data_IF_789961091301
#
_entry.id   IF_789961091301
#
_cell.length_a   1.000
_cell.length_b   1.000
_cell.length_c   1.000
_cell.angle_alpha   90.00
_cell.angle_beta   90.00
_cell.angle_gamma   90.00
#
_symmetry.space_group_name_H-M   'P 1'
#
loop_
_entity.id
_entity.type
_entity.pdbx_description
1 polymer ?
#
# COMPACT_ATOMS: atom_id res chain seq x y z
N UNK A 1 19.42 -17.06 14.74
CA UNK A 1 18.00 -16.64 15.06
C UNK A 1 17.62 -16.85 16.01
N UNK A 2 17.11 -15.85 17.51
CA UNK A 2 16.48 -16.11 18.82
C UNK A 2 14.82 -16.40 18.04
N UNK A 3 14.24 -16.59 18.55
CA UNK A 3 12.45 -17.36 19.00
C UNK A 3 11.53 -15.81 18.54
N UNK A 4 12.27 -14.74 18.52
CA UNK A 4 11.80 -13.55 18.33
C UNK A 4 11.84 -13.16 17.49
N UNK A 5 13.15 -13.09 16.64
CA UNK A 5 13.36 -12.86 15.71
C UNK A 5 12.83 -13.63 14.44
N UNK A 6 12.65 -15.26 14.71
CA UNK A 6 11.73 -16.25 13.34
C UNK A 6 10.50 -15.49 14.08
N UNK A 7 9.50 -15.22 14.67
CA UNK A 7 8.39 -14.39 15.09
C UNK A 7 8.35 -13.25 14.07
N UNK A 8 8.90 -12.83 14.38
CA UNK A 8 9.18 -11.23 13.48
C UNK A 8 9.25 -11.55 11.42
N UNK A 9 10.08 -12.90 11.75
CA UNK A 9 10.23 -12.96 9.87
C UNK A 9 8.36 -13.70 9.60
N UNK A 10 7.96 -14.69 10.34
CA UNK A 10 7.27 -15.12 10.07
C UNK A 10 6.02 -14.44 9.67
N UNK A 11 5.87 -13.24 10.92
CA UNK A 11 4.85 -12.19 10.94
C UNK A 11 5.21 -11.14 9.38
N UNK A 12 6.68 -10.96 9.33
CA UNK A 12 6.86 -10.33 7.50
C UNK A 12 6.13 -11.13 6.55
N UNK A 13 6.88 -12.44 5.95
CA UNK A 13 6.74 -12.93 5.11
C UNK A 13 4.62 -13.69 5.25
N UNK A 14 3.97 -13.44 6.11
CA UNK A 14 2.89 -13.11 6.24
C UNK A 14 1.64 -12.20 5.71
N UNK A 15 2.54 -10.84 5.96
CA UNK A 15 1.92 -9.70 5.70
C UNK A 15 2.10 -9.57 4.11
N UNK A 16 3.40 -10.13 3.82
CA UNK A 16 3.40 -9.88 1.98
C UNK A 16 2.35 -11.21 1.04
N UNK A 17 2.71 -12.19 2.12
CA UNK A 17 1.47 -13.56 1.74
C UNK A 17 0.22 -12.82 1.78
N UNK A 18 -0.56 -12.57 2.56
CA UNK A 18 -1.76 -11.89 2.70
C UNK A 18 -1.74 -11.11 1.58
N UNK A 19 -0.97 -9.84 1.66
CA UNK A 19 -1.09 -8.70 0.39
C UNK A 19 -0.91 -9.37 -0.81
N UNK A 20 -0.15 -10.14 -1.34
CA UNK A 20 -0.20 -11.16 -2.71
C UNK A 20 -1.52 -11.86 -2.66
N UNK A 21 -2.36 -12.17 -1.50
CA UNK A 21 -3.51 -13.44 -1.94
C UNK A 21 -4.27 -12.10 -2.17
N UNK A 22 -4.29 -11.34 -1.51
CA UNK A 22 -5.26 -10.36 -1.32
C UNK A 22 -5.79 -9.63 -2.44
N UNK A 23 -4.22 -9.42 -3.16
CA UNK A 23 -4.18 -8.68 -4.53
C UNK A 23 -4.82 -9.86 -5.67
N UNK A 24 -3.47 -10.71 -5.70
CA UNK A 24 -4.11 -11.48 -6.62
C UNK A 24 -5.88 -12.59 -6.68
N UNK A 25 -5.87 -13.23 -5.28
CA UNK A 25 -6.79 -13.79 -5.79
C UNK A 25 -7.80 -13.13 -5.54
N UNK A 26 -8.00 -11.92 -4.86
CA UNK A 26 -9.11 -10.97 -4.19
C UNK A 26 -10.04 -10.32 -5.47
N UNK A 27 -8.60 -9.96 -6.81
CA UNK A 27 -8.44 -9.34 -7.77
C UNK A 27 -9.66 -10.78 -9.16
N UNK A 28 -9.25 -11.88 -9.17
CA UNK A 28 -9.32 -13.03 -9.32
C UNK A 28 -11.04 -13.31 -9.40
N UNK A 29 -11.45 -13.47 -8.06
CA UNK A 29 -12.48 -14.59 -7.38
C UNK A 29 -13.58 -13.19 -6.87
N UNK A 30 -12.98 -11.63 -6.69
CA UNK A 30 -13.98 -10.76 -6.32
C UNK A 30 -14.37 -9.56 -7.07
N UNK A 31 -12.93 -9.18 -7.11
CA UNK A 31 -13.31 -7.26 -7.94
C UNK A 31 -13.28 -7.18 -9.30
N UNK A 32 -12.93 -8.25 -9.86
CA UNK A 32 -13.34 -8.24 -11.68
C UNK A 32 -14.47 -9.10 -11.62
N UNK A 33 -14.86 -9.91 -11.00
CA UNK A 33 -16.61 -10.53 -11.01
C UNK A 33 -17.72 -8.82 -11.09
N UNK A 34 -17.07 -8.41 -9.45
CA UNK A 34 -17.93 -7.32 -9.35
C UNK A 34 -18.19 -6.03 -10.31
N UNK A 35 -17.02 -5.85 -10.57
CA UNK A 35 -16.88 -4.85 -12.13
C UNK A 35 -17.33 -5.10 -13.25
N UNK A 36 -17.51 -6.50 -13.28
CA UNK A 36 -18.16 -7.16 -14.23
C UNK A 36 -19.86 -6.94 -14.82
N UNK A 37 -19.99 -6.72 -13.42
CA UNK A 37 -21.50 -6.73 -12.90
C UNK A 37 -21.89 -5.09 -12.64
N UNK A 38 -20.98 -3.84 -12.06
CA UNK A 38 -21.56 -2.99 -11.87
C UNK A 38 -21.85 -1.90 -12.93
N UNK A 39 -23.12 -1.78 -13.24
CA UNK A 39 -23.70 -0.04 -13.77
C UNK A 39 -23.19 1.03 -13.17
N UNK A 40 -22.42 1.81 -13.81
CA UNK A 40 -22.22 3.01 -14.19
C UNK A 40 -23.04 4.43 -14.29
N UNK A 41 -24.32 4.10 -15.37
CA UNK A 41 -24.74 4.69 -15.41
C UNK A 41 -25.26 6.05 -14.40
N UNK A 42 -25.24 7.49 -15.08
CA UNK A 42 -25.59 8.44 -14.43
C UNK A 42 -24.22 8.62 -13.26
N UNK A 43 -23.64 7.93 -12.91
CA UNK A 43 -22.60 8.08 -12.04
C UNK A 43 -21.15 9.18 -12.59
N UNK A 44 -20.96 10.17 -12.03
CA UNK A 44 -19.78 11.16 -12.25
C UNK A 44 -18.48 10.51 -11.56
N UNK A 45 -17.55 10.14 -12.28
CA UNK A 45 -17.05 10.69 -13.14
C UNK A 45 -17.12 10.54 -14.88
N UNK A 46 -16.49 9.18 -14.39
CA UNK A 46 -16.96 8.19 -15.82
C UNK A 46 -16.39 5.94 -15.40
N UNK A 47 -16.98 6.35 -15.90
CA UNK A 47 -16.99 4.30 -14.97
C UNK A 47 -15.63 4.19 -15.24
N UNK A 48 -14.43 4.46 -16.15
CA UNK A 48 -13.54 3.65 -16.49
C UNK A 48 -12.58 4.76 -14.82
N UNK A 49 -12.65 5.42 -14.77
CA UNK A 49 -12.04 6.32 -13.33
C UNK A 49 -12.65 5.23 -12.53
N UNK A 50 -14.13 5.50 -12.12
CA UNK A 50 -14.32 4.52 -11.13
C UNK A 50 -14.23 3.42 -11.30
N UNK A 51 -14.06 2.51 -11.85
CA UNK A 51 -13.66 0.76 -12.23
C UNK A 51 -12.27 0.91 -11.32
N UNK A 52 -11.21 1.99 -11.98
CA UNK A 52 -9.91 1.76 -11.94
C UNK A 52 -9.80 2.26 -10.65
N UNK A 53 -10.54 2.85 -9.65
CA UNK A 53 -10.41 3.62 -8.41
C UNK A 53 -10.38 2.12 -7.26
N UNK A 54 -11.81 1.50 -7.19
CA UNK A 54 -12.12 0.42 -6.97
C UNK A 54 -10.76 -0.45 -7.26
N UNK A 55 -10.19 -0.73 -7.87
CA UNK A 55 -9.21 -1.64 -8.41
C UNK A 55 -8.22 -1.14 -7.23
N UNK A 56 -7.73 0.39 -7.76
CA UNK A 56 -6.73 0.93 -6.82
C UNK A 56 -6.94 0.57 -5.63
N UNK A 57 -7.90 1.21 -4.74
CA UNK A 57 -8.60 0.92 -3.25
C UNK A 57 -8.18 -0.74 -2.84
N UNK A 58 -8.30 -1.85 -3.58
CA UNK A 58 -8.14 -2.90 -3.87
C UNK A 58 -6.70 -3.26 -3.17
N UNK A 59 -5.72 -2.76 -4.56
CA UNK A 59 -4.64 -3.05 -4.64
C UNK A 59 -3.68 -2.09 -3.40
N UNK A 60 -4.01 -0.88 -3.05
CA UNK A 60 -2.98 -0.26 -2.12
C UNK A 60 -2.86 -1.20 -0.68
N UNK A 61 -4.05 -1.61 -0.17
CA UNK A 61 -3.64 -2.51 0.75
C UNK A 61 -2.34 -3.67 1.01
N UNK A 62 -1.92 -4.12 -0.48
CA UNK A 62 -0.25 -5.05 -0.31
C UNK A 62 0.73 -3.99 -0.33
N UNK A 63 0.56 -2.59 -0.95
CA UNK A 63 1.56 -1.70 -0.56
C UNK A 63 1.86 -1.24 0.84
N UNK A 64 0.79 -1.28 1.63
CA UNK A 64 0.67 -0.61 2.85
C UNK A 64 1.25 -2.53 3.52
N UNK A 65 0.92 -3.26 3.77
CA UNK A 65 1.64 -4.74 4.22
C UNK A 65 2.29 -5.21 3.75
N UNK A 66 3.55 -4.55 2.38
CA UNK A 66 4.94 -4.91 2.29
C UNK A 66 5.48 -3.75 2.99
N UNK A 67 4.84 -2.13 3.56
CA UNK A 67 5.76 -1.29 4.37
C UNK A 67 5.66 -1.70 5.55
N UNK A 68 4.83 -2.49 6.12
CA UNK A 68 4.80 -3.12 7.73
C UNK A 68 5.53 -4.46 8.07
N UNK A 69 5.67 -5.25 6.43
CA UNK A 69 6.78 -6.35 6.66
C UNK A 69 7.99 -6.05 6.35
N UNK A 70 8.54 -4.57 5.90
CA UNK A 70 9.96 -3.97 6.24
C UNK A 70 10.05 -3.60 7.44
N UNK A 71 8.96 -2.90 7.85
CA UNK A 71 9.08 -2.77 9.73
C UNK A 71 9.37 -3.56 10.09
N UNK A 72 8.63 -4.75 10.14
CA UNK A 72 8.64 -5.83 10.82
C UNK A 72 10.34 -6.72 10.73
N UNK A 73 11.01 -6.59 9.95
CA UNK A 73 12.43 -6.81 9.50
C UNK A 73 13.04 -6.17 9.81
N UNK A 74 12.85 -4.78 10.39
CA UNK A 74 14.08 -3.83 10.74
C UNK A 74 14.89 -4.61 12.22
N UNK A 75 14.37 -5.19 13.02
CA UNK A 75 15.52 -5.50 13.86
C UNK A 75 15.95 -6.92 13.35
N UNK A 76 16.16 -7.85 12.52
CA UNK A 76 16.72 -8.77 11.73
C UNK A 76 18.17 -7.95 10.93
N UNK A 77 17.69 -6.66 10.38
CA UNK A 77 18.70 -6.02 9.89
C UNK A 77 19.77 -5.09 10.99
N UNK A 78 19.69 -5.10 12.12
CA UNK A 78 20.17 -3.81 13.21
C UNK A 78 19.85 -2.46 12.53
N UNK A 79 18.39 -2.29 12.60
CA UNK A 79 17.24 -1.18 12.30
C UNK A 79 16.49 -0.86 13.85
N UNK A 80 16.51 -1.75 14.63
CA UNK A 80 15.83 -1.54 16.03
C UNK A 80 16.78 -0.18 17.13
N UNK A 81 18.42 0.17 16.70
CA UNK A 81 17.98 1.54 17.02
C UNK A 81 18.07 2.31 16.11
N UNK A 82 17.82 2.85 15.08
CA UNK A 82 17.92 3.78 13.99
C UNK A 82 16.30 4.62 13.92
N UNK A 83 16.39 5.75 14.71
CA UNK A 83 14.54 6.61 14.68
C UNK A 83 13.79 6.65 13.66
N UNK A 84 14.98 6.59 12.61
CA UNK A 84 14.43 6.98 11.19
C UNK A 84 13.94 6.43 10.81
N UNK A 85 14.21 4.68 10.51
CA UNK A 85 13.65 3.26 9.73
C UNK A 85 12.13 3.20 9.74
N UNK A 86 11.68 3.57 11.06
CA UNK A 86 10.20 2.97 10.56
C UNK A 86 9.83 4.01 9.94
N UNK A 87 9.62 5.61 10.19
CA UNK A 87 9.07 6.61 9.83
C UNK A 87 9.79 6.61 8.21
N UNK A 88 10.92 7.03 7.62
CA UNK A 88 11.42 6.42 6.53
C UNK A 88 10.77 5.07 5.20
N UNK A 89 10.13 4.61 6.29
CA UNK A 89 9.67 2.82 5.23
C UNK A 89 7.96 3.60 5.37
N UNK A 90 7.39 4.22 6.03
CA UNK A 90 6.25 4.63 5.71
C UNK A 90 6.48 5.43 5.16
N UNK A 91 7.11 6.74 5.30
CA UNK A 91 7.43 8.10 3.66
C UNK A 91 7.31 7.41 2.45
N UNK A 92 8.71 6.02 2.58
CA UNK A 92 8.33 5.21 1.39
C UNK A 92 7.29 4.83 0.47
N UNK A 93 6.43 4.01 1.87
CA UNK A 93 5.47 3.23 1.19
C UNK A 93 4.43 4.21 0.96
N UNK A 94 4.31 5.46 1.47
CA UNK A 94 3.00 6.71 0.69
C UNK A 94 3.39 7.53 -0.26
N UNK A 95 5.22 7.51 -0.09
CA UNK A 95 5.57 7.82 -1.77
C UNK A 95 5.01 7.52 -2.89
N UNK A 96 5.07 5.70 -2.84
CA UNK A 96 4.83 4.90 -3.81
C UNK A 96 3.25 5.03 -3.86
N UNK A 97 2.47 5.04 -2.92
CA UNK A 97 1.48 5.13 -2.74
C UNK A 97 0.67 6.09 -3.74
N UNK A 98 1.15 7.45 -3.33
CA UNK A 98 0.97 8.84 -3.82
C UNK A 98 1.33 8.78 -5.09
N UNK A 99 2.50 8.35 -5.61
CA UNK A 99 3.06 8.33 -7.11
C UNK A 99 2.21 7.74 -7.94
N UNK A 100 2.05 6.41 -7.72
CA UNK A 100 0.99 5.68 -8.32
C UNK A 100 -0.22 5.67 -8.40
N UNK A 101 -0.74 6.79 -7.10
CA UNK A 101 -2.70 7.08 -7.50
C UNK A 101 -2.62 8.26 -8.02
N UNK A 102 -1.09 9.46 -8.13
CA UNK A 102 -1.00 10.56 -9.07
C UNK A 102 -1.15 9.95 -10.75
N UNK A 103 -0.25 9.10 -10.84
CA UNK A 103 0.19 8.52 -12.41
C UNK A 103 -1.37 7.83 -12.64
N UNK A 104 -1.58 7.05 -12.06
CA UNK A 104 -2.88 5.66 -12.19
C UNK A 104 -3.89 6.55 -12.36
N UNK A 105 -4.31 8.02 -11.83
CA UNK A 105 -5.47 8.70 -11.99
C UNK A 105 -5.43 9.62 -12.93
N UNK A 106 -3.98 9.62 -13.24
CA UNK A 106 -3.77 11.23 -14.19
C UNK A 106 -4.47 12.51 -13.34
N UNK A 107 -3.55 12.29 -12.43
CA UNK A 107 -4.04 13.46 -11.17
C UNK A 107 -5.70 13.75 -10.77
N UNK A 108 -6.52 13.13 -11.27
CA UNK A 108 -8.27 13.04 -11.07
C UNK A 108 -8.14 12.36 -9.44
N UNK A 109 -7.28 11.63 -9.14
CA UNK A 109 -7.99 11.06 -7.40
C UNK A 109 -7.34 11.99 -6.39
N UNK A 110 -7.81 12.96 -5.83
CA UNK A 110 -7.43 13.68 -4.68
C UNK A 110 -6.22 13.11 -3.79
N UNK A 111 -6.40 11.84 -3.87
CA UNK A 111 -5.57 11.35 -2.72
C UNK A 111 -3.93 11.47 -2.56
N UNK A 112 -3.47 11.41 -3.61
CA UNK A 112 -2.49 11.37 -4.24
C UNK A 112 -1.88 13.15 -3.24
N UNK A 113 -2.37 14.05 -3.19
CA UNK A 113 -2.03 14.99 -1.88
C UNK A 113 -1.55 14.45 -0.80
N UNK A 114 -2.33 13.89 -0.36
CA UNK A 114 -2.68 13.53 1.41
C UNK A 114 -1.56 12.41 1.40
N UNK A 115 -1.32 11.11 0.75
CA UNK A 115 -0.27 10.22 0.52
C UNK A 115 0.99 11.18 0.73
N UNK A 116 1.25 11.78 -0.66
CA UNK A 116 2.78 12.45 -0.72
C UNK A 116 2.89 13.05 0.66
N UNK A 117 1.42 14.18 1.32
CA UNK A 117 1.93 14.88 2.35
C UNK A 117 2.32 13.99 3.20
N UNK A 118 1.66 12.75 3.56
CA UNK A 118 1.90 12.11 4.88
C UNK A 118 3.35 11.36 4.16
N UNK A 119 3.91 11.35 3.46
CA UNK A 119 5.45 10.62 2.86
C UNK A 119 6.48 12.36 3.27
N UNK A 120 6.07 13.52 2.98
CA UNK A 120 6.77 14.31 3.45
C UNK A 120 7.22 14.73 4.63
N UNK A 121 5.93 14.61 5.10
CA UNK A 121 5.52 15.10 6.75
C UNK A 121 6.33 13.83 7.70
N UNK A 122 6.38 12.42 7.28
CA UNK A 122 7.02 11.33 7.87
C UNK A 122 8.48 11.53 7.54
N UNK A 123 9.21 11.73 6.68
CA UNK A 123 10.23 11.69 5.92
C UNK A 123 11.18 13.26 6.73
N UNK A 124 10.40 14.42 7.08
CA UNK A 124 11.02 15.70 6.96
C UNK A 124 11.82 15.93 8.81
N UNK A 125 11.55 14.82 9.28
CA UNK A 125 12.86 15.21 10.65
C UNK A 125 14.03 14.26 10.52
N UNK A 126 14.26 13.97 9.44
CA UNK A 126 15.08 12.70 8.90
C UNK A 126 15.90 13.31 7.46
N UNK A 127 15.60 14.26 7.02
CA UNK A 127 16.25 14.97 5.50
C UNK A 127 16.85 16.35 6.22
#
# INVERSE_FOLDING_TARGET
MTVEQIALLVASLGAIGIGLAHSILGERGIVKPILKRMDWAGVRPDADFLNRTVRFAWHITTLAWIGLAVILVGPLIGMEGRPAFAPLTVAATFLVTGVVTLITSKGRHLAWIVFLGISATAAWPYI
#
